data_IF_293251372273
#
_entry.id   IF_293251372273
#
_cell.length_a   1.000
_cell.length_b   1.000
_cell.length_c   1.000
_cell.angle_alpha   90.00
_cell.angle_beta   90.00
_cell.angle_gamma   90.00
#
_symmetry.space_group_name_H-M   'P 1'
#
loop_
_entity.id
_entity.type
_entity.pdbx_description
1 polymer ?
#
# COMPACT_ATOMS: atom_id res chain seq x y z
N UNK A 1 11.26 23.80 21.74
CA UNK A 1 10.27 25.39 22.33
C UNK A 1 9.61 25.71 21.56
N UNK A 2 10.14 26.48 20.75
CA UNK A 2 9.52 27.61 19.36
C UNK A 2 8.49 26.60 18.49
N UNK A 3 8.91 25.51 18.01
CA UNK A 3 7.68 24.83 17.29
C UNK A 3 6.54 24.51 17.90
N UNK A 4 6.80 23.95 19.45
CA UNK A 4 5.38 23.57 19.89
C UNK A 4 4.55 25.07 19.94
N UNK A 5 4.87 26.35 20.66
CA UNK A 5 4.56 27.74 20.67
C UNK A 5 3.96 27.87 19.65
N UNK A 6 4.73 27.68 18.37
CA UNK A 6 3.78 28.01 17.00
C UNK A 6 2.68 26.90 16.57
N UNK A 7 3.18 25.65 17.09
CA UNK A 7 1.27 24.93 17.03
C UNK A 7 0.49 24.97 17.46
N UNK A 8 1.10 25.64 18.81
CA UNK A 8 -0.27 25.95 20.06
C UNK A 8 -0.98 27.28 19.60
N UNK A 9 -0.12 28.12 19.28
CA UNK A 9 -0.51 29.64 18.41
C UNK A 9 -1.44 29.37 17.30
N UNK A 10 -0.92 28.44 16.44
CA UNK A 10 -1.83 28.05 14.75
C UNK A 10 -2.96 27.28 15.71
N UNK A 11 -3.05 26.28 16.66
CA UNK A 11 -4.59 25.81 17.14
C UNK A 11 -5.25 26.49 17.93
N UNK A 12 -4.68 27.77 18.83
CA UNK A 12 -5.58 28.54 19.27
C UNK A 12 -6.05 29.71 17.74
N UNK A 13 -5.02 30.03 16.94
CA UNK A 13 -5.59 30.91 15.71
C UNK A 13 -6.90 30.51 15.18
N UNK A 14 -7.44 28.59 15.14
CA UNK A 14 -8.38 28.18 14.51
C UNK A 14 -9.89 28.79 14.78
N UNK A 15 -10.47 29.73 13.86
CA UNK A 15 -11.79 30.44 13.86
C UNK A 15 -12.90 29.20 14.11
N UNK A 16 -12.62 28.07 13.65
CA UNK A 16 -13.92 26.66 13.77
C UNK A 16 -13.30 25.49 14.33
N UNK A 17 -14.34 24.99 14.76
CA UNK A 17 -14.04 23.55 15.06
C UNK A 17 -13.56 22.45 14.26
N UNK A 18 -14.02 22.63 13.08
CA UNK A 18 -13.42 21.98 11.69
C UNK A 18 -11.88 22.25 11.47
N UNK A 19 -11.75 23.33 11.73
CA UNK A 19 -10.30 24.19 11.39
C UNK A 19 -9.31 23.63 12.29
N UNK A 20 -10.09 23.45 13.77
CA UNK A 20 -8.93 22.51 14.68
C UNK A 20 -8.78 21.33 14.43
N UNK A 21 -10.38 20.51 14.10
CA UNK A 21 -9.72 19.33 13.66
C UNK A 21 -9.22 18.27 12.90
N UNK A 22 -8.89 19.29 12.03
CA UNK A 22 -7.99 19.13 11.04
C UNK A 22 -6.10 19.95 11.01
N UNK A 23 -6.30 20.72 11.85
CA UNK A 23 -4.93 21.12 12.23
C UNK A 23 -4.40 20.07 13.15
N UNK A 24 -5.17 19.63 14.24
CA UNK A 24 -4.98 18.52 15.26
C UNK A 24 -4.74 16.90 14.65
N UNK A 25 -5.93 16.98 13.54
CA UNK A 25 -4.97 15.34 12.79
C UNK A 25 -4.12 15.59 11.88
N UNK A 26 -3.20 16.68 11.62
CA UNK A 26 -2.03 16.37 10.39
C UNK A 26 -1.03 17.08 11.69
N UNK A 27 -1.32 16.94 12.61
CA UNK A 27 -0.39 17.37 13.67
C UNK A 27 -0.37 16.20 14.65
N UNK A 28 -1.01 15.13 15.05
CA UNK A 28 -1.51 14.82 15.93
C UNK A 28 0.03 13.78 16.96
N UNK A 29 0.81 13.62 15.84
CA UNK A 29 2.41 12.81 16.24
C UNK A 29 3.24 13.77 17.33
N UNK A 30 2.95 15.49 17.06
CA UNK A 30 3.31 15.95 17.53
C UNK A 30 2.79 16.65 18.94
N UNK A 31 1.01 15.87 18.96
CA UNK A 31 0.43 16.45 20.47
C UNK A 31 1.53 14.92 21.36
N UNK A 32 2.16 15.29 22.02
CA UNK A 32 2.87 14.17 22.71
C UNK A 32 2.94 14.93 24.43
N UNK A 33 3.73 13.85 25.45
CA UNK A 33 3.86 14.87 26.37
C UNK A 33 4.60 15.89 26.46
N UNK A 34 5.48 16.77 25.52
CA UNK A 34 6.13 17.56 25.52
C UNK A 34 5.20 18.79 25.55
N UNK A 35 4.03 18.55 24.10
CA UNK A 35 3.25 19.22 23.89
C UNK A 35 2.22 20.06 25.36
N UNK A 36 1.48 18.76 26.05
CA UNK A 36 0.94 19.19 27.12
C UNK A 36 1.60 19.70 28.30
N UNK A 37 3.04 19.51 28.37
CA UNK A 37 3.78 20.28 29.75
C UNK A 37 3.94 21.90 28.90
N UNK A 38 4.06 22.09 27.37
CA UNK A 38 3.71 22.87 26.77
C UNK A 38 2.70 24.03 26.72
N UNK A 39 1.61 23.65 27.03
CA UNK A 39 0.82 24.12 27.59
C UNK A 39 0.15 24.40 28.92
N UNK A 40 0.22 23.58 29.57
CA UNK A 40 0.70 23.77 31.16
C UNK A 40 1.51 24.88 31.87
N UNK A 41 3.01 25.03 31.46
CA UNK A 41 3.46 26.09 31.10
C UNK A 41 3.21 27.54 30.88
N UNK A 42 2.73 27.75 29.83
CA UNK A 42 1.62 28.69 29.28
C UNK A 42 0.84 29.09 30.02
N UNK A 43 -0.12 28.03 30.77
CA UNK A 43 -1.02 28.61 31.49
C UNK A 43 -0.53 28.90 32.31
N UNK A 44 0.36 28.61 33.07
CA UNK A 44 0.74 29.27 34.12
C UNK A 44 1.58 30.38 34.15
N UNK A 45 2.08 30.80 33.24
CA UNK A 45 2.27 32.12 33.02
C UNK A 45 1.98 33.08 32.12
N UNK A 46 0.60 32.80 31.87
CA UNK A 46 -0.71 33.76 31.15
C UNK A 46 -0.78 34.51 32.60
N UNK A 47 -0.77 35.50 31.45
CA UNK A 47 -1.15 37.37 32.44
C UNK A 47 -2.28 37.71 32.89
N UNK A 48 -3.54 36.81 32.40
CA UNK A 48 -5.16 37.20 32.43
C UNK A 48 -5.77 35.61 33.07
N UNK A 49 -6.82 35.91 33.32
CA UNK A 49 -7.86 34.70 33.24
C UNK A 49 -8.65 34.04 32.20
N UNK A 50 -8.64 35.29 31.79
CA UNK A 50 -9.32 34.76 29.96
C UNK A 50 -8.20 34.44 29.12
N UNK A 51 -7.19 34.25 29.12
CA UNK A 51 -5.61 33.77 28.67
C UNK A 51 -5.58 32.15 29.35
N UNK A 52 -5.79 32.20 30.19
CA UNK A 52 -5.71 30.72 31.53
C UNK A 52 -7.07 30.01 30.51
N UNK A 53 -8.35 30.60 30.55
CA UNK A 53 -9.32 29.96 30.17
C UNK A 53 -9.25 29.11 28.82
N UNK A 54 -8.90 30.31 27.88
CA UNK A 54 -8.48 29.90 26.23
C UNK A 54 -7.84 28.76 26.49
N UNK A 55 -6.23 28.93 26.87
CA UNK A 55 -5.62 27.55 26.92
C UNK A 55 -5.70 26.24 27.21
N UNK A 56 -6.93 26.45 28.79
CA UNK A 56 -7.79 25.20 28.98
C UNK A 56 -8.65 24.66 28.04
N UNK A 57 -9.41 25.50 27.76
CA UNK A 57 -10.16 25.00 26.62
C UNK A 57 -9.58 24.55 25.34
N UNK A 58 -8.66 24.80 25.11
CA UNK A 58 -8.21 24.05 23.78
C UNK A 58 -7.71 22.99 24.09
N UNK A 59 -6.80 23.19 25.22
CA UNK A 59 -6.07 21.97 25.55
C UNK A 59 -7.15 20.08 25.95
N UNK A 60 -8.57 20.23 26.13
CA UNK A 60 -9.46 20.06 26.33
C UNK A 60 -10.14 19.46 25.24
N UNK A 61 -10.53 20.86 23.82
CA UNK A 61 -10.90 20.01 22.96
C UNK A 61 -9.60 19.69 22.22
N UNK A 62 -8.43 20.20 22.34
CA UNK A 62 -7.20 19.07 21.72
C UNK A 62 -7.26 17.33 22.11
N UNK A 63 -7.43 17.17 23.24
CA UNK A 63 -7.42 15.82 24.13
C UNK A 63 -8.52 14.95 23.21
N UNK A 64 -10.23 15.60 23.28
CA UNK A 64 -10.76 15.31 22.58
C UNK A 64 -10.56 14.91 21.32
N UNK A 65 -9.83 15.96 20.05
CA UNK A 65 -10.01 15.73 18.97
C UNK A 65 -8.63 14.40 18.84
N UNK A 66 -7.64 14.24 19.29
CA UNK A 66 -6.71 13.29 19.69
C UNK A 66 -7.45 12.18 20.04
N UNK A 67 -8.25 11.66 20.39
CA UNK A 67 -8.81 10.99 20.55
C UNK A 67 -10.14 10.47 19.74
N UNK A 68 -10.59 11.30 19.06
CA UNK A 68 -11.40 11.08 18.10
C UNK A 68 -10.63 10.38 16.57
N UNK A 69 -9.47 11.52 16.45
CA UNK A 69 -8.20 10.43 15.35
C UNK A 69 -8.09 9.64 15.87
N UNK A 70 -7.43 9.32 17.16
CA UNK A 70 -7.07 7.55 17.37
C UNK A 70 -8.33 6.92 17.38
N UNK A 71 -9.34 6.59 17.99
CA UNK A 71 -10.22 6.04 17.74
C UNK A 71 -10.82 5.44 16.16
N UNK A 72 -10.74 6.46 15.33
CA UNK A 72 -11.02 6.80 13.84
C UNK A 72 -10.00 5.76 13.14
N UNK A 73 -8.61 6.13 13.87
CA UNK A 73 -7.55 5.32 12.53
C UNK A 73 -7.90 3.51 13.35
N UNK A 74 -8.00 3.17 15.22
CA UNK A 74 -8.32 2.09 15.01
C UNK A 74 -9.53 1.27 14.33
N UNK A 75 -10.75 1.99 14.18
CA UNK A 75 -11.78 1.79 13.72
C UNK A 75 -10.99 1.06 11.83
N UNK A 76 -10.18 2.03 11.38
CA UNK A 76 -10.02 1.80 9.87
C UNK A 76 -9.55 1.18 9.97
N UNK A 77 -8.27 0.51 10.84
CA UNK A 77 -7.56 -0.79 10.99
C UNK A 77 -8.32 -1.97 11.23
N UNK A 78 -8.98 -1.97 11.78
CA UNK A 78 -9.93 -3.10 12.15
C UNK A 78 -10.55 -3.50 10.68
N UNK A 79 -11.73 -2.52 10.68
CA UNK A 79 -12.78 -2.61 9.56
C UNK A 79 -11.48 -2.94 7.75
N UNK A 80 -10.16 -2.33 7.83
CA UNK A 80 -9.63 -3.48 6.58
C UNK A 80 -8.93 -4.52 7.05
N UNK A 81 -8.94 -4.55 8.44
CA UNK A 81 -8.42 -6.13 9.34
C UNK A 81 -9.67 -7.40 8.22
N UNK A 82 -10.80 -6.97 8.49
CA UNK A 82 -12.00 -7.74 7.91
C UNK A 82 -11.93 -7.65 6.48
N UNK A 83 -11.29 -6.81 5.59
CA UNK A 83 -11.55 -7.15 4.54
C UNK A 83 -10.30 -7.60 4.09
N UNK A 84 -9.01 -7.75 4.43
CA UNK A 84 -8.10 -8.65 4.31
C UNK A 84 -8.50 -9.93 4.68
N UNK A 85 -9.15 -10.42 5.42
CA UNK A 85 -9.51 -11.63 6.10
C UNK A 85 -11.05 -12.12 5.33
N UNK A 86 -11.86 -11.23 4.54
CA UNK A 86 -12.50 -11.34 3.28
C UNK A 86 -11.67 -12.18 2.26
N UNK A 87 -10.59 -11.17 1.70
CA UNK A 87 -9.90 -11.45 0.61
C UNK A 87 -9.39 -13.08 0.45
N UNK A 88 -8.93 -13.25 2.06
CA UNK A 88 -8.02 -14.14 2.21
C UNK A 88 -8.82 -16.03 2.79
N UNK A 89 -10.12 -15.37 2.77
CA UNK A 89 -11.16 -16.62 3.00
C UNK A 89 -11.71 -17.03 1.61
N UNK A 90 -12.03 -15.83 0.87
CA UNK A 90 -11.94 -16.42 -0.64
C UNK A 90 -10.89 -17.46 -1.61
N UNK A 91 -9.77 -17.76 -1.12
CA UNK A 91 -8.76 -18.77 -1.19
C UNK A 91 -9.21 -20.13 -0.61
N UNK A 92 -10.07 -19.95 0.21
CA UNK A 92 -9.53 -21.08 1.50
C UNK A 92 -11.08 -22.13 0.62
N UNK A 93 -10.75 -23.57 1.10
CA UNK A 93 -11.55 -24.18 0.49
C UNK A 93 -13.27 -24.48 1.29
N UNK A 94 -14.00 -25.31 1.26
CA UNK A 94 -15.12 -25.37 2.15
C UNK A 94 -14.86 -25.77 3.93
N UNK A 95 -13.89 -25.80 4.24
CA UNK A 95 -13.50 -25.79 5.63
C UNK A 95 -12.90 -24.78 5.80
N UNK A 96 -12.74 -23.59 5.02
CA UNK A 96 -11.94 -22.60 5.84
C UNK A 96 -10.18 -22.80 5.28
N UNK A 97 -9.71 -24.20 4.62
CA UNK A 97 -8.27 -24.44 4.51
C UNK A 97 -7.66 -24.08 3.72
N UNK A 98 -6.53 -23.79 3.83
CA UNK A 98 -5.61 -23.09 2.55
C UNK A 98 -4.44 -24.18 2.32
N UNK A 99 -4.46 -24.90 0.78
CA UNK A 99 -3.69 -25.56 0.16
C UNK A 99 -2.82 -24.47 -0.63
N UNK A 100 -1.76 -24.72 -0.45
CA UNK A 100 -0.42 -23.68 -1.06
C UNK A 100 0.59 -24.91 -2.05
N UNK A 101 0.72 -24.69 -3.34
CA UNK A 101 0.29 -23.02 -3.80
C UNK A 101 -1.49 -23.66 -4.31
N UNK A 102 -1.78 -22.16 -4.89
CA UNK A 102 -3.40 -22.15 -4.81
C UNK A 102 -3.70 -22.76 -6.47
N UNK A 103 -4.70 -23.30 -6.38
CA UNK A 103 -5.20 -23.64 -7.56
C UNK A 103 -5.59 -22.40 -8.66
N UNK A 104 -5.55 -22.58 -9.98
CA UNK A 104 -6.14 -21.32 -10.96
C UNK A 104 -7.59 -20.94 -10.27
N UNK A 105 -8.32 -21.82 -10.07
CA UNK A 105 -9.91 -21.17 -9.52
C UNK A 105 -9.89 -19.97 -8.15
N UNK A 106 -8.65 -20.98 -7.33
CA UNK A 106 -8.54 -19.97 -6.15
C UNK A 106 -8.05 -18.78 -5.88
N UNK A 107 -6.66 -18.64 -6.93
CA UNK A 107 -6.30 -16.87 -7.21
C UNK A 107 -7.49 -16.38 -7.99
N UNK A 108 -8.34 -16.87 -8.97
CA UNK A 108 -9.42 -15.86 -9.39
C UNK A 108 -10.38 -15.54 -8.62
N UNK A 109 -10.86 -16.34 -7.41
CA UNK A 109 -11.85 -16.02 -6.41
C UNK A 109 -11.05 -15.02 -5.71
N UNK A 110 -9.28 -14.91 -5.33
CA UNK A 110 -9.11 -13.63 -4.67
C UNK A 110 -8.83 -12.68 -5.27
N UNK A 111 -9.14 -12.52 -6.77
CA UNK A 111 -8.47 -11.24 -7.59
C UNK A 111 -10.73 -10.80 -7.34
N UNK A 112 -11.56 -11.83 -7.55
CA UNK A 112 -12.68 -11.36 -8.10
C UNK A 112 -13.20 -10.18 -6.39
N UNK A 113 -12.33 -11.17 -4.60
CA UNK A 113 -12.66 -10.84 -3.73
C UNK A 113 -11.96 -9.37 -3.87
N UNK A 114 -10.53 -9.10 -4.65
CA UNK A 114 -10.02 -8.09 -4.49
C UNK A 114 -10.47 -6.59 -5.35
N UNK A 115 -11.16 -7.57 -6.51
CA UNK A 115 -12.50 -6.42 -7.34
C UNK A 115 -13.67 -5.86 -6.57
N UNK A 116 -14.04 -6.82 -5.56
CA UNK A 116 -15.16 -6.09 -4.75
C UNK A 116 -14.97 -5.49 -3.78
N UNK A 117 -13.83 -5.04 -3.03
CA UNK A 117 -13.40 -4.38 -2.44
C UNK A 117 -12.58 -3.27 -2.81
N UNK A 118 -12.53 -2.78 -4.07
CA UNK A 118 -12.12 -2.16 -4.76
C UNK A 118 -11.73 -0.65 -4.46
N UNK A 119 -12.93 -0.22 -3.47
CA UNK A 119 -12.60 0.78 -2.48
C UNK A 119 -11.82 1.32 -1.53
N UNK A 120 -11.95 -0.32 -1.17
CA UNK A 120 -10.86 -0.17 0.06
C UNK A 120 -9.62 -0.71 -0.01
N UNK A 121 -8.72 -1.04 -1.57
CA UNK A 121 -7.64 -1.66 -1.04
C UNK A 121 -6.75 -0.04 -1.05
N UNK A 122 -6.79 0.17 -0.19
CA UNK A 122 -5.72 1.37 0.70
C UNK A 122 -4.64 0.83 1.27
N UNK A 123 -3.79 2.24 1.55
CA UNK A 123 -2.45 2.06 2.77
C UNK A 123 -3.02 0.93 3.64
N UNK A 124 -3.81 1.33 4.86
CA UNK A 124 -4.55 0.88 5.84
C UNK A 124 -4.48 -0.40 5.78
N UNK A 125 -5.34 -1.02 4.77
CA UNK A 125 -5.23 -3.06 3.77
C UNK A 125 -3.75 -3.21 3.48
N UNK A 126 -3.26 -2.20 2.93
CA UNK A 126 -1.62 -3.00 2.89
C UNK A 126 -0.89 -2.70 3.84
N UNK A 127 -0.72 -1.82 5.13
CA UNK A 127 -0.51 -2.25 6.35
C UNK A 127 -0.59 -3.10 7.42
N UNK A 128 -2.40 -3.22 7.24
CA UNK A 128 -2.33 -4.77 7.95
C UNK A 128 -1.77 -6.52 6.98
N UNK A 129 -1.91 -6.00 5.84
CA UNK A 129 -1.36 -7.18 5.30
C UNK A 129 0.74 -7.09 5.26
N UNK A 130 1.24 -6.54 5.59
CA UNK A 130 2.48 -6.27 6.08
C UNK A 130 2.92 -6.44 7.51
N UNK A 131 1.94 -6.24 8.23
CA UNK A 131 1.93 -6.48 9.83
C UNK A 131 1.75 -7.92 10.01
N UNK A 132 0.69 -8.43 9.34
CA UNK A 132 -0.05 -9.54 8.84
C UNK A 132 1.63 -10.66 8.66
N UNK A 133 2.30 -10.45 7.89
CA UNK A 133 3.21 -11.40 7.10
C UNK A 133 4.47 -11.04 8.19
N UNK A 134 4.66 -9.90 8.74
CA UNK A 134 5.73 -9.78 9.50
C UNK A 134 5.59 -10.82 10.69
N UNK A 135 4.45 -10.63 11.60
CA UNK A 135 3.40 -11.84 12.55
C UNK A 135 3.56 -13.11 12.15
N UNK A 136 3.11 -13.47 10.83
CA UNK A 136 3.36 -14.84 10.37
C UNK A 136 4.35 -15.72 10.34
N UNK A 137 5.92 -15.25 9.96
CA UNK A 137 7.05 -14.83 9.74
C UNK A 137 7.68 -15.18 10.63
N UNK A 138 7.39 -14.82 12.20
CA UNK A 138 7.72 -14.26 13.55
C UNK A 138 6.93 -16.03 14.00
N UNK A 139 6.31 -15.90 13.89
CA UNK A 139 5.29 -17.07 14.41
C UNK A 139 5.33 -18.78 13.51
N UNK A 140 6.89 -18.54 12.44
CA UNK A 140 7.00 -20.00 11.84
C UNK A 140 5.16 -20.09 10.02
N UNK A 141 4.24 -19.16 10.69
CA UNK A 141 3.60 -19.14 9.91
C UNK A 141 3.47 -19.35 7.99
N UNK A 142 4.19 -20.27 7.63
CA UNK A 142 4.94 -19.72 6.29
C UNK A 142 3.84 -19.98 5.53
N UNK A 143 2.62 -20.86 5.37
CA UNK A 143 1.96 -20.72 4.42
C UNK A 143 1.20 -19.64 4.14
N UNK A 144 1.06 -18.67 5.49
CA UNK A 144 0.29 -17.51 5.23
C UNK A 144 1.33 -16.61 4.91
N UNK A 145 2.28 -16.53 5.02
CA UNK A 145 3.41 -15.58 4.67
C UNK A 145 2.93 -15.52 2.79
N UNK A 146 3.22 -16.53 2.60
CA UNK A 146 2.93 -17.22 1.17
C UNK A 146 1.39 -16.54 0.55
N UNK A 147 0.28 -16.99 0.91
CA UNK A 147 -0.48 -16.53 1.16
C UNK A 147 -1.44 -14.64 0.67
N UNK A 148 -0.35 -14.31 1.93
CA UNK A 148 -0.44 -12.47 2.27
C UNK A 148 0.58 -12.38 0.78
N UNK A 149 1.71 -12.70 0.85
CA UNK A 149 2.46 -12.39 -0.93
C UNK A 149 1.64 -12.42 -2.13
N UNK A 150 1.12 -13.45 -2.29
CA UNK A 150 0.11 -13.61 -3.07
C UNK A 150 -1.03 -12.50 -3.66
N UNK A 151 -1.80 -11.72 -2.30
CA UNK A 151 -2.29 -11.39 -2.33
C UNK A 151 -1.86 -9.70 -2.31
N UNK A 152 -0.53 -9.71 -2.29
CA UNK A 152 0.11 -8.13 -2.66
C UNK A 152 0.60 -8.45 -4.03
N UNK A 153 0.52 -9.14 -4.50
CA UNK A 153 1.08 -9.51 -6.32
C UNK A 153 -0.34 -9.58 -6.83
N UNK A 154 -1.15 -9.88 -6.66
CA UNK A 154 -2.49 -9.45 -7.12
C UNK A 154 -3.02 -8.23 -6.98
N UNK A 155 -2.93 -8.01 -6.07
CA UNK A 155 -3.38 -6.35 -5.78
C UNK A 155 -2.30 -5.31 -6.83
N UNK A 156 -0.48 -5.91 -6.62
CA UNK A 156 -0.02 -4.93 -7.57
C UNK A 156 -0.52 -5.07 -9.19
N UNK A 157 -0.79 -6.46 -9.35
CA UNK A 157 -0.90 -6.52 -10.98
C UNK A 157 -2.22 -6.11 -11.32
N UNK A 158 -3.10 -5.86 -10.65
CA UNK A 158 -4.47 -5.56 -10.66
C UNK A 158 -4.27 -3.48 -10.73
N UNK A 159 -3.49 -3.41 -9.78
CA UNK A 159 -2.96 -1.58 -9.75
C UNK A 159 -2.19 -1.03 -10.69
N UNK A 160 -1.40 -2.21 -11.80
CA UNK A 160 -0.48 -1.84 -12.83
C UNK A 160 -1.43 -2.02 -14.27
N UNK A 161 -2.63 -2.59 -14.50
CA UNK A 161 -3.49 -3.15 -15.70
C UNK A 161 -3.75 -1.62 -15.95
N UNK A 162 -3.46 -1.57 -17.28
CA UNK A 162 -4.39 -0.55 -18.41
C UNK A 162 -5.28 -1.27 -19.07
N UNK A 163 -6.13 -0.43 -19.94
CA UNK A 163 -7.19 -0.50 -20.33
C UNK A 163 -6.55 -1.35 -22.00
N UNK A 164 -5.18 -0.81 -22.01
CA UNK A 164 -4.76 -1.65 -23.53
C UNK A 164 -4.71 -2.91 -23.73
N UNK A 165 -5.19 -3.58 -24.95
CA UNK A 165 -4.85 -5.16 -24.82
C UNK A 165 -3.72 -5.25 -26.27
N UNK A 166 -3.77 -4.07 -27.15
CA UNK A 166 -2.74 -4.50 -28.06
C UNK A 166 -1.70 -4.06 -28.04
N UNK A 167 -0.24 -4.35 -29.02
CA UNK A 167 0.53 -4.14 -28.88
C UNK A 167 1.54 -4.02 -27.79
N UNK A 168 2.88 -3.85 -27.75
CA UNK A 168 3.73 -4.11 -26.22
C UNK A 168 2.77 -3.56 -24.96
N UNK A 169 2.17 -3.07 -25.09
CA UNK A 169 1.37 -2.36 -23.62
C UNK A 169 0.30 -3.62 -23.56
N UNK A 170 -0.23 -3.71 -24.68
CA UNK A 170 -1.07 -5.12 -23.83
C UNK A 170 -0.49 -6.60 -23.96
N UNK A 171 0.37 -6.75 -24.51
CA UNK A 171 1.66 -7.62 -24.28
C UNK A 171 1.91 -7.70 -22.86
N UNK A 172 2.49 -6.41 -22.61
CA UNK A 172 2.99 -6.33 -21.53
C UNK A 172 1.70 -6.22 -19.94
N UNK A 173 1.10 -5.79 -20.10
CA UNK A 173 -0.29 -5.80 -19.74
C UNK A 173 -0.66 -7.56 -18.86
N UNK A 174 -0.66 -8.26 -20.11
CA UNK A 174 -1.21 -9.42 -20.59
C UNK A 174 -0.13 -10.71 -19.48
N UNK A 175 0.78 -10.05 -19.27
CA UNK A 175 2.21 -10.95 -18.43
C UNK A 175 1.90 -10.35 -17.56
N UNK A 176 1.79 -8.95 -16.85
CA UNK A 176 1.75 -8.26 -15.21
C UNK A 176 0.72 -8.78 -14.72
N UNK A 177 -0.34 -9.32 -15.63
CA UNK A 177 -1.69 -9.59 -15.05
C UNK A 177 -1.92 -11.29 -15.02
N UNK A 178 -0.95 -11.84 -15.53
CA UNK A 178 -0.80 -13.46 -15.22
C UNK A 178 -0.19 -14.12 -13.92
N UNK A 179 -0.44 -15.14 -13.71
CA UNK A 179 0.53 -15.20 -12.74
C UNK A 179 2.01 -15.87 -13.16
N UNK A 180 2.66 -15.59 -11.76
CA UNK A 180 4.38 -16.00 -12.06
C UNK A 180 4.60 -17.00 -12.45
N UNK A 181 3.97 -18.18 -12.42
CA UNK A 181 3.96 -19.62 -13.13
C UNK A 181 4.49 -19.60 -14.64
N UNK A 182 3.37 -17.91 -15.07
CA UNK A 182 3.25 -18.20 -16.60
C UNK A 182 4.09 -17.02 -17.28
N UNK A 183 4.78 -16.47 -16.70
CA UNK A 183 5.62 -15.22 -16.80
C UNK A 183 6.84 -15.73 -18.01
N UNK A 184 7.18 -16.86 -17.60
CA UNK A 184 8.75 -17.52 -18.54
C UNK A 184 7.81 -18.42 -20.12
N UNK A 185 6.82 -19.34 -20.33
CA UNK A 185 6.04 -19.45 -21.35
C UNK A 185 5.55 -18.16 -22.21
N UNK A 186 4.65 -17.43 -21.44
CA UNK A 186 3.82 -16.11 -22.20
C UNK A 186 5.23 -15.39 -22.25
N UNK A 187 6.16 -15.10 -21.90
CA UNK A 187 6.73 -14.54 -22.59
C UNK A 187 7.97 -14.95 -23.61
N UNK A 188 8.35 -16.08 -23.65
CA UNK A 188 8.93 -16.56 -25.16
C UNK A 188 7.65 -16.59 -26.08
N UNK A 189 6.76 -17.16 -26.16
CA UNK A 189 5.42 -17.15 -27.08
C UNK A 189 5.59 -15.68 -27.79
N UNK A 190 5.20 -14.64 -26.80
CA UNK A 190 5.39 -13.42 -27.35
C UNK A 190 6.27 -12.97 -27.95
N UNK A 191 7.50 -13.26 -27.69
CA UNK A 191 8.78 -12.95 -28.20
C UNK A 191 8.81 -14.01 -29.80
N UNK A 192 7.97 -15.00 -29.55
CA UNK A 192 8.40 -16.00 -31.15
C UNK A 192 7.23 -15.32 -31.68
N UNK A 193 6.35 -14.85 -31.63
CA UNK A 193 5.53 -14.44 -32.35
C UNK A 193 5.77 -12.81 -33.34
N UNK A 194 6.93 -12.38 -32.50
CA UNK A 194 7.57 -11.26 -32.71
C UNK A 194 6.48 -10.08 -32.49
N UNK A 195 5.32 -10.15 -31.45
CA UNK A 195 4.86 -9.13 -30.44
C UNK A 195 5.11 -8.24 -29.66
N UNK A 196 6.61 -8.92 -29.00
CA UNK A 196 7.33 -8.10 -27.78
C UNK A 196 9.29 -8.24 -28.54
N UNK A 197 9.80 -7.67 -28.13
CA UNK A 197 10.63 -7.55 -28.08
C UNK A 197 11.69 -7.19 -26.71
N UNK A 198 13.13 -7.46 -26.29
CA UNK A 198 13.48 -6.99 -24.99
C UNK A 198 13.42 -5.30 -24.72
N UNK A 199 14.19 -4.80 -25.68
CA UNK A 199 14.08 -3.79 -25.48
C UNK A 199 12.41 -2.54 -25.01
N UNK A 200 11.80 -2.99 -26.23
CA UNK A 200 10.26 -2.47 -25.93
C UNK A 200 9.71 -3.02 -24.87
N UNK A 201 9.79 -4.18 -24.02
CA UNK A 201 9.27 -4.82 -23.02
C UNK A 201 10.32 -3.72 -21.91
N UNK A 202 11.51 -3.68 -21.55
CA UNK A 202 12.24 -3.22 -20.71
C UNK A 202 11.82 -1.57 -20.82
N UNK A 203 11.42 -0.50 -21.82
CA UNK A 203 10.85 0.54 -22.10
C UNK A 203 9.43 0.41 -21.32
N UNK A 204 8.65 -0.43 -21.75
CA UNK A 204 7.63 -0.66 -21.26
C UNK A 204 6.93 -0.56 -19.77
N UNK A 205 7.83 -1.45 -18.88
CA UNK A 205 8.42 -1.44 -17.60
C UNK A 205 9.08 -0.26 -16.99
N UNK A 206 9.67 -0.14 -17.27
CA UNK A 206 10.66 1.29 -16.95
C UNK A 206 9.26 2.85 -16.64
N UNK A 207 8.74 2.49 -17.78
CA UNK A 207 7.45 3.93 -17.74
C UNK A 207 6.00 3.42 -16.67
N UNK A 208 5.71 1.97 -16.62
CA UNK A 208 5.29 1.88 -15.58
C UNK A 208 5.90 1.97 -13.94
N UNK A 209 7.24 1.68 -14.46
CA UNK A 209 7.91 1.85 -12.72
C UNK A 209 8.03 3.78 -12.24
N UNK A 210 8.42 4.94 -13.42
CA UNK A 210 7.89 5.73 -13.38
C UNK A 210 6.82 6.15 -13.06
N UNK A 211 5.47 5.70 -13.48
CA UNK A 211 4.31 5.88 -12.91
C UNK A 211 4.17 5.58 -11.56
N UNK A 212 4.48 4.46 -11.06
CA UNK A 212 4.68 4.41 -9.68
C UNK A 212 5.20 5.35 -9.18
N UNK A 213 6.39 5.34 -9.08
CA UNK A 213 7.52 6.44 -8.21
C UNK A 213 6.90 7.98 -7.83
N UNK A 214 6.37 8.21 -9.16
CA UNK A 214 6.24 9.61 -9.36
C UNK A 214 4.28 9.77 -9.10
N UNK A 215 3.63 9.11 -9.14
CA UNK A 215 2.40 9.23 -9.38
C UNK A 215 1.80 8.76 -7.52
N UNK A 216 2.77 8.08 -7.14
CA UNK A 216 2.28 7.64 -5.35
C UNK A 216 3.35 8.33 -4.57
N UNK A 217 2.80 8.35 -3.08
CA UNK A 217 3.55 9.01 -2.14
C UNK A 217 4.35 8.32 -1.98
N UNK A 218 5.78 9.07 -1.82
CA UNK A 218 7.56 8.27 -1.64
C UNK A 218 7.02 7.30 -0.22
N UNK A 219 7.37 6.35 -0.03
CA UNK A 219 7.86 5.32 0.86
C UNK A 219 6.36 5.01 1.28
N UNK A 220 5.41 4.64 0.51
CA UNK A 220 3.95 4.62 1.09
C UNK A 220 4.04 2.90 0.77
N UNK A 221 3.19 2.26 1.43
CA UNK A 221 2.87 0.55 1.06
C UNK A 221 2.32 0.36 -0.42
N UNK A 222 1.66 1.19 -1.12
CA UNK A 222 1.19 0.80 -2.42
C UNK A 222 2.24 1.19 -3.27
N UNK A 223 3.34 2.04 -3.31
CA UNK A 223 4.47 2.24 -4.18
C UNK A 223 5.42 1.36 -4.06
N UNK A 224 5.64 0.83 -2.67
CA UNK A 224 6.83 -0.61 -2.47
C UNK A 224 6.21 -1.82 -3.04
N UNK A 225 4.97 -2.05 -2.99
CA UNK A 225 4.11 -3.38 -3.48
C UNK A 225 4.38 -3.38 -5.01
N UNK A 226 3.89 -2.36 -5.58
CA UNK A 226 3.89 -2.02 -7.24
C UNK A 226 5.48 -1.95 -7.53
N UNK A 227 6.37 -1.55 -6.87
CA UNK A 227 7.88 -1.46 -7.62
C UNK A 227 8.71 -2.23 -7.08
N UNK A 228 7.78 -3.49 -5.97
CA UNK A 228 8.81 -4.79 -6.00
C UNK A 228 8.43 -5.80 -6.97
N UNK A 229 6.75 -5.69 -7.29
CA UNK A 229 6.53 -6.30 -8.43
C UNK A 229 6.60 -5.88 -9.96
N UNK A 230 7.53 -4.91 -10.17
CA UNK A 230 7.95 -4.51 -11.60
C UNK A 230 8.81 -4.83 -11.86
N UNK A 231 9.99 -4.63 -10.52
CA UNK A 231 11.38 -5.27 -10.74
C UNK A 231 11.58 -7.16 -10.15
N UNK A 232 11.05 -7.44 -10.25
CA UNK A 232 10.26 -8.82 -10.30
C UNK A 232 10.49 -9.31 -11.56
N UNK A 233 9.13 -8.99 -12.36
CA UNK A 233 9.06 -9.11 -13.54
C UNK A 233 10.28 -8.69 -14.30
N UNK A 234 10.82 -7.70 -14.16
CA UNK A 234 12.02 -7.13 -14.92
C UNK A 234 13.29 -7.92 -14.81
N UNK A 235 13.35 -8.57 -13.44
CA UNK A 235 14.47 -9.31 -13.33
C UNK A 235 13.97 -10.66 -14.25
N UNK A 236 12.89 -11.83 -13.75
CA UNK A 236 12.53 -12.47 -14.20
C UNK A 236 12.62 -12.53 -16.38
N UNK A 237 12.17 -11.32 -16.84
CA UNK A 237 12.02 -11.29 -17.68
C UNK A 237 13.54 -11.08 -18.71
N UNK A 238 14.20 -10.65 -17.90
CA UNK A 238 15.97 -10.68 -18.42
C UNK A 238 16.30 -11.96 -18.41
N UNK A 239 16.35 -12.31 -17.96
CA UNK A 239 16.91 -14.09 -17.46
C UNK A 239 16.38 -14.78 -18.81
N UNK A 240 14.86 -14.47 -19.26
CA UNK A 240 14.38 -15.25 -20.07
C UNK A 240 14.73 -14.75 -21.77
N UNK A 241 14.47 -13.71 -21.66
CA UNK A 241 15.35 -12.56 -22.99
C UNK A 241 16.69 -13.80 -23.05
N UNK A 242 17.64 -12.94 -22.02
CA UNK A 242 18.93 -13.93 -22.22
C UNK A 242 19.01 -15.56 -22.38
N UNK A 243 18.06 -15.95 -22.22
CA UNK A 243 18.13 -17.60 -22.73
C UNK A 243 17.82 -17.92 -24.05
N UNK A 244 16.88 -16.92 -24.36
CA UNK A 244 16.35 -16.66 -25.93
C UNK A 244 17.90 -16.51 -27.06
N UNK A 245 18.04 -15.64 -26.28
CA UNK A 245 19.35 -15.23 -27.14
C UNK A 245 20.63 -15.90 -27.30
N UNK A 246 21.19 -16.75 -26.06
CA UNK A 246 22.18 -17.85 -26.12
C UNK A 246 21.07 -19.20 -27.22
N UNK A 247 19.75 -19.35 -27.64
CA UNK A 247 19.49 -20.30 -27.86
C UNK A 247 19.18 -20.05 -29.52
N UNK A 248 19.70 -18.85 -29.69
CA UNK A 248 19.22 -18.51 -30.98
C UNK A 248 20.51 -19.01 -32.28
N UNK A 249 20.04 -19.82 -33.13
CA UNK A 249 21.68 -20.25 -34.39
C UNK A 249 22.08 -19.30 -34.53
N UNK A 250 23.68 -19.36 -34.13
CA UNK A 250 25.10 -18.67 -34.52
C UNK A 250 24.46 -18.60 -36.41
N UNK A 251 23.99 -17.72 -36.86
CA UNK A 251 24.93 -17.14 -38.21
C UNK A 251 25.64 -17.55 -38.21
N UNK A 252 26.45 -18.81 -39.40
CA UNK A 252 27.31 -18.64 -40.38
C UNK A 252 27.87 -17.94 -41.07
#
# INVERSE_FOLDING_TARGET
MAALDELIDKLLSAKTQQQLAQLVAENVVAVDTKFWMRIATRNDTAASKEDKDKLQGLATSVMVLVDTVRRRTEQQLEDSGQVLQDILVAAADDKGEWYLPLTDDQVEAVREALNRHRDRLDEALLSNAFAWIKKSSEDGFDGMVQLLQLVLQLYAARQLATAEKEGVEGAVNQLLYAQEKQWTPLLRRLVAEGQLTEAAFMEALQRKMEMVVLGLQSGSYAQRVQAEYLKEAEARAKSVFAEIAASAPKQA
#
